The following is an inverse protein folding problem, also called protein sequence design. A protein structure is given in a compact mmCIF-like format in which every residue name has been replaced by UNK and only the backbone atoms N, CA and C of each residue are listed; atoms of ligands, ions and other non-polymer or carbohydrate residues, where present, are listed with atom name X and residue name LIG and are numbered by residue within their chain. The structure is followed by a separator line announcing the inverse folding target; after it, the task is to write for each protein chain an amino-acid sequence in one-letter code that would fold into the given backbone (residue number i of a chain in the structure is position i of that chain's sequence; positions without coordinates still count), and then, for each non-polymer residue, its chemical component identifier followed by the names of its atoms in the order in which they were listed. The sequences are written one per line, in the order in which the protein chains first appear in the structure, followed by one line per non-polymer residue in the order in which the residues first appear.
data_IF_085118502137
#
_entry.id   IF_085118502137
#
_cell.length_a   1.000
_cell.length_b   1.000
_cell.length_c   1.000
_cell.angle_alpha   90.00
_cell.angle_beta   90.00
_cell.angle_gamma   90.00
#
_symmetry.space_group_name_H-M   'P 1'
#
loop_
_entity.id
_entity.type
_entity.pdbx_description
1 polymer ?
#
# COMPACT_ATOMS: atom_id res chain seq x y z
N UNK A 1 -7.91 2.86 -33.26
CA UNK A 1 -6.67 2.50 -33.29
C UNK A 1 -6.00 3.42 -31.88
N UNK A 2 -5.83 4.55 -31.84
CA UNK A 2 -5.46 5.27 -30.78
C UNK A 2 -6.12 4.57 -29.25
N UNK A 3 -7.45 3.96 -29.04
CA UNK A 3 -8.04 3.79 -27.66
C UNK A 3 -7.46 2.51 -27.41
N UNK A 4 -7.09 1.60 -28.14
CA UNK A 4 -6.44 0.28 -28.07
C UNK A 4 -5.05 0.36 -27.74
N UNK A 5 -4.30 1.28 -28.34
CA UNK A 5 -3.01 1.89 -28.21
C UNK A 5 -2.68 2.25 -26.40
N UNK A 6 -3.83 3.02 -25.97
CA UNK A 6 -3.79 3.74 -25.02
C UNK A 6 -4.12 2.74 -23.72
N UNK A 7 -5.06 1.83 -24.10
CA UNK A 7 -5.29 0.78 -22.96
C UNK A 7 -4.54 -0.31 -22.99
N UNK A 8 -3.82 -0.41 -24.20
CA UNK A 8 -2.33 -1.99 -23.57
C UNK A 8 -1.45 -0.65 -23.03
N UNK A 9 -1.16 0.23 -23.01
CA UNK A 9 0.08 0.99 -22.73
C UNK A 9 -0.17 1.06 -21.20
N UNK A 10 -1.72 1.32 -20.81
CA UNK A 10 -1.86 1.27 -19.21
C UNK A 10 -1.90 -0.12 -18.57
N UNK A 11 -1.91 -0.96 -19.24
CA UNK A 11 -1.65 -2.46 -18.43
C UNK A 11 -0.55 -2.78 -18.44
N UNK A 12 0.32 -2.49 -19.18
CA UNK A 12 1.51 -2.94 -19.28
C UNK A 12 2.53 -2.10 -18.37
N UNK A 13 2.07 -0.51 -18.35
CA UNK A 13 2.51 0.07 -17.09
C UNK A 13 1.79 -0.51 -15.92
N UNK A 14 0.66 -0.77 -15.24
CA UNK A 14 0.10 -1.46 -14.53
C UNK A 14 1.22 -2.84 -14.15
N UNK A 15 1.44 -3.47 -14.80
CA UNK A 15 2.20 -4.70 -14.61
C UNK A 15 4.16 -3.95 -13.97
N UNK A 16 4.01 -3.40 -15.37
CA UNK A 16 5.55 -3.29 -14.84
C UNK A 16 6.00 -2.40 -13.03
N UNK A 17 4.88 -1.25 -12.95
CA UNK A 17 4.63 -0.90 -11.34
C UNK A 17 4.68 -1.98 -10.49
N UNK A 18 3.86 -3.34 -10.79
CA UNK A 18 3.46 -4.56 -9.93
C UNK A 18 4.98 -4.98 -9.35
N UNK A 19 5.61 -5.16 -10.73
CA UNK A 19 6.87 -6.16 -10.88
C UNK A 19 7.84 -5.38 -9.64
N UNK A 20 7.88 -4.17 -10.11
CA UNK A 20 9.04 -2.93 -9.14
C UNK A 20 8.60 -3.14 -7.60
N UNK A 21 7.25 -3.42 -7.32
CA UNK A 21 6.79 -3.49 -5.96
C UNK A 21 6.89 -5.00 -5.54
N UNK A 22 7.10 -5.82 -6.10
CA UNK A 22 7.18 -7.19 -6.37
C UNK A 22 8.93 -7.35 -5.69
N UNK A 23 9.48 -6.79 -6.33
CA UNK A 23 11.17 -7.01 -6.57
C UNK A 23 11.64 -6.45 -4.87
N UNK A 24 10.81 -4.94 -4.37
CA UNK A 24 10.70 -4.43 -3.03
C UNK A 24 10.25 -5.61 -2.53
N UNK A 25 9.46 -6.38 -1.76
CA UNK A 25 8.36 -6.86 -1.50
C UNK A 25 9.57 -8.23 -0.64
N UNK A 26 9.91 -8.81 -1.88
CA UNK A 26 10.98 -10.21 -1.99
C UNK A 26 12.23 -10.17 -1.39
N UNK A 27 13.11 -8.60 -1.93
CA UNK A 27 14.11 -7.85 -1.00
C UNK A 27 14.20 -7.55 0.70
N UNK A 28 12.60 -7.54 0.83
CA UNK A 28 12.16 -7.18 2.16
C UNK A 28 12.72 -8.78 2.75
N UNK A 29 11.99 -10.09 2.30
CA UNK A 29 12.19 -11.11 2.71
C UNK A 29 13.94 -11.70 2.58
N UNK A 30 14.00 -11.72 1.94
CA UNK A 30 15.44 -12.58 1.45
C UNK A 30 16.80 -11.56 1.36
N UNK A 31 16.83 -10.62 1.71
CA UNK A 31 18.19 -10.03 2.12
C UNK A 31 17.66 -9.72 3.66
N UNK A 32 16.92 -9.55 4.57
CA UNK A 32 16.67 -9.49 5.70
C UNK A 32 16.04 -10.54 6.62
N UNK A 33 14.80 -11.01 6.18
CA UNK A 33 13.71 -11.74 7.18
C UNK A 33 14.42 -12.86 7.14
N UNK A 34 14.65 -14.03 6.20
CA UNK A 34 15.08 -15.16 5.96
C UNK A 34 16.01 -15.62 6.79
N UNK A 35 17.09 -15.05 6.24
CA UNK A 35 18.92 -14.97 6.29
C UNK A 35 18.60 -14.99 8.17
N UNK A 36 17.84 -13.92 8.57
CA UNK A 36 17.69 -13.76 10.23
C UNK A 36 16.75 -14.30 10.87
N UNK A 37 16.69 -15.84 10.50
CA UNK A 37 15.19 -16.62 10.88
C UNK A 37 14.05 -16.10 11.40
N UNK A 38 13.62 -14.57 10.70
CA UNK A 38 12.60 -14.34 11.31
C UNK A 38 11.23 -14.61 10.70
N UNK A 39 10.55 -15.12 11.93
CA UNK A 39 8.95 -15.20 11.02
C UNK A 39 8.33 -14.25 10.63
N UNK A 40 7.06 -14.16 9.44
CA UNK A 40 6.29 -13.37 9.56
C UNK A 40 4.63 -13.81 9.31
N UNK A 41 3.68 -12.85 8.57
CA UNK A 41 2.37 -13.35 8.45
C UNK A 41 2.76 -13.96 6.75
N UNK A 42 1.39 -13.83 6.31
CA UNK A 42 1.33 -14.43 4.76
C UNK A 42 1.51 -15.55 4.61
N UNK A 43 1.87 -16.28 3.23
CA UNK A 43 2.08 -17.63 1.84
C UNK A 43 3.83 -17.05 2.48
N UNK A 44 4.22 -16.65 2.44
CA UNK A 44 5.84 -16.24 2.62
C UNK A 44 6.20 -16.28 4.22
N UNK A 45 5.43 -16.37 5.00
CA UNK A 45 5.81 -16.10 6.43
C UNK A 45 5.67 -17.99 6.58
N UNK A 46 4.22 -18.60 6.13
CA UNK A 46 3.85 -19.85 6.14
C UNK A 46 5.47 -19.89 5.70
N UNK A 47 5.76 -19.77 4.13
CA UNK A 47 6.86 -21.12 3.41
C UNK A 47 8.26 -20.65 4.27
N UNK A 48 8.41 -19.56 5.11
CA UNK A 48 9.34 -19.56 5.78
C UNK A 48 9.47 -20.51 7.02
N UNK A 49 8.72 -20.93 7.92
CA UNK A 49 8.65 -21.81 8.41
C UNK A 49 8.52 -23.13 7.95
N UNK A 50 8.27 -23.18 7.11
CA UNK A 50 8.84 -25.07 6.02
C UNK A 50 9.94 -24.88 5.82
N UNK A 51 10.36 -24.18 5.59
CA UNK A 51 12.05 -23.62 5.11
C UNK A 51 12.84 -23.97 6.36
N UNK A 52 12.64 -23.17 7.38
CA UNK A 52 12.84 -23.51 8.65
C UNK A 52 12.99 -24.82 9.16
N UNK A 53 11.78 -25.74 8.92
CA UNK A 53 11.67 -27.49 9.07
C UNK A 53 12.49 -27.99 8.21
N UNK A 54 12.55 -27.91 6.81
CA UNK A 54 12.70 -28.62 5.75
C UNK A 54 13.83 -28.40 4.71
N UNK A 55 14.22 -27.15 4.59
CA UNK A 55 15.00 -26.37 4.01
C UNK A 55 13.97 -26.37 2.41
N UNK A 56 12.98 -26.65 2.24
CA UNK A 56 12.69 -26.40 0.96
C UNK A 56 12.27 -24.86 0.71
N UNK A 57 12.38 -24.62 -0.12
CA UNK A 57 12.12 -22.97 -0.33
C UNK A 57 11.71 -22.37 -0.40
N UNK A 58 11.39 -21.17 0.61
CA UNK A 58 10.21 -20.47 0.48
C UNK A 58 9.00 -19.89 -0.93
N UNK A 59 9.82 -19.77 -2.00
CA UNK A 59 8.95 -19.22 -3.17
C UNK A 59 8.64 -20.52 -3.91
N UNK A 60 8.32 -21.98 -3.66
CA UNK A 60 7.57 -23.17 -4.36
C UNK A 60 6.45 -23.25 -3.24
N UNK A 61 6.90 -22.79 -1.96
CA UNK A 61 5.69 -22.90 -0.76
C UNK A 61 4.72 -22.08 -1.11
N UNK A 62 5.14 -20.68 -0.98
CA UNK A 62 4.45 -19.82 -1.36
C UNK A 62 3.51 -19.47 -2.64
N UNK A 63 4.59 -20.59 -3.90
CA UNK A 63 3.46 -20.74 -5.18
C UNK A 63 2.19 -21.70 -4.91
N UNK A 64 2.40 -23.08 -4.14
CA UNK A 64 1.58 -24.05 -3.74
C UNK A 64 0.46 -23.60 -3.02
N UNK A 65 0.56 -22.72 -1.94
CA UNK A 65 -0.63 -21.81 -0.85
C UNK A 65 -1.14 -20.87 -1.72
N UNK A 66 -0.55 -20.35 -2.55
CA UNK A 66 -1.17 -19.37 -3.17
C UNK A 66 -2.11 -19.98 -4.21
N UNK A 67 -1.63 -21.35 -4.86
CA UNK A 67 -2.62 -21.66 -6.07
C UNK A 67 -4.28 -22.25 -5.32
N UNK A 68 -4.01 -22.27 -4.24
CA UNK A 68 -5.52 -22.63 -3.73
C UNK A 68 -5.94 -21.39 -3.29
N UNK A 69 -5.61 -20.43 -2.69
CA UNK A 69 -6.51 -18.78 -2.44
C UNK A 69 -6.76 -18.40 -3.77
N UNK A 70 -5.47 -18.16 -4.96
CA UNK A 70 -6.16 -17.42 -6.29
C UNK A 70 -7.27 -18.43 -6.64
N UNK A 71 -7.44 -19.65 -6.54
CA UNK A 71 -8.82 -20.17 -6.50
C UNK A 71 -10.07 -20.12 -6.22
N UNK A 72 -10.19 -19.91 -4.84
CA UNK A 72 -10.96 -18.62 -4.30
C UNK A 72 -10.87 -17.51 -4.69
N UNK A 73 -10.70 -17.06 -4.82
CA UNK A 73 -10.23 -15.37 -4.80
C UNK A 73 -11.08 -14.71 -6.51
N UNK A 74 -10.81 -15.83 -7.26
CA UNK A 74 -10.96 -15.42 -8.35
C UNK A 74 -12.64 -15.28 -8.61
N UNK A 75 -13.45 -15.91 -8.02
CA UNK A 75 -14.69 -16.47 -7.84
C UNK A 75 -15.13 -14.82 -6.83
N UNK A 76 -14.56 -14.77 -6.26
CA UNK A 76 -14.89 -13.64 -4.74
C UNK A 76 -15.07 -12.35 -5.32
N UNK A 77 -13.69 -11.79 -6.29
CA UNK A 77 -13.10 -10.39 -6.53
C UNK A 77 -13.27 -10.05 -8.03
N UNK A 78 -13.28 -11.11 -8.78
CA UNK A 78 -13.42 -10.87 -9.98
C UNK A 78 -12.06 -11.37 -10.98
N UNK A 79 -11.98 -11.35 -11.79
CA UNK A 79 -11.65 -11.97 -12.96
C UNK A 79 -10.07 -11.40 -13.17
N UNK A 80 -10.57 -9.54 -13.16
CA UNK A 80 -9.46 -9.35 -13.99
C UNK A 80 -8.73 -8.67 -12.58
N UNK A 81 -8.64 -8.64 -11.27
CA UNK A 81 -8.22 -8.71 -10.11
C UNK A 81 -6.97 -10.36 -10.29
N UNK A 82 -7.48 -11.69 -10.17
CA UNK A 82 -7.19 -12.81 -10.82
C UNK A 82 -6.58 -12.60 -11.13
N UNK A 83 -6.11 -12.15 -12.82
CA UNK A 83 -5.21 -12.31 -13.33
C UNK A 83 -4.08 -11.52 -13.02
N UNK A 84 -3.42 -10.09 -12.39
CA UNK A 84 -2.58 -9.53 -12.14
C UNK A 84 -2.05 -10.16 -10.91
N UNK A 85 -3.21 -10.91 -9.75
CA UNK A 85 -2.74 -11.55 -8.60
C UNK A 85 -2.08 -12.89 -9.16
N UNK A 86 -2.46 -13.70 -10.17
CA UNK A 86 -1.66 -14.55 -10.50
C UNK A 86 -0.62 -14.39 -11.02
N UNK A 87 0.11 -13.19 -12.06
CA UNK A 87 1.23 -12.61 -12.41
C UNK A 87 2.05 -12.40 -11.18
N UNK A 88 1.77 -11.82 -9.91
CA UNK A 88 2.44 -10.85 -8.98
C UNK A 88 2.52 -12.83 -8.44
N UNK A 89 2.02 -13.46 -8.13
CA UNK A 89 2.56 -14.61 -7.35
C UNK A 89 3.62 -15.29 -8.16
N UNK A 90 3.37 -15.35 -9.63
CA UNK A 90 4.52 -16.34 -10.42
C UNK A 90 5.67 -15.42 -9.85
N UNK A 91 5.65 -14.11 -9.96
CA UNK A 91 6.81 -13.44 -10.32
C UNK A 91 7.46 -13.26 -8.88
N UNK A 92 6.57 -13.21 -7.82
CA UNK A 92 7.52 -13.30 -6.44
C UNK A 92 8.13 -14.38 -6.26
N UNK A 93 7.16 -15.60 -6.62
CA UNK A 93 7.78 -16.48 -6.21
C UNK A 93 9.46 -17.02 -7.38
N UNK A 94 8.99 -16.58 -8.35
CA UNK A 94 10.32 -16.59 -8.93
C UNK A 94 11.50 -16.14 -8.26
N UNK A 95 10.86 -14.37 -7.81
CA UNK A 95 12.32 -13.59 -7.59
C UNK A 95 12.63 -14.48 -6.41
N UNK A 96 12.19 -14.99 -5.33
CA UNK A 96 12.11 -15.79 -4.29
C UNK A 96 13.31 -16.39 -4.12
N UNK A 97 12.99 -17.44 -4.83
CA UNK A 97 13.29 -18.43 -4.87
C UNK A 97 15.08 -18.32 -6.12
N UNK A 98 14.87 -17.13 -6.54
CA UNK A 98 16.17 -16.67 -7.48
C UNK A 98 17.51 -15.43 -6.65
N UNK A 99 16.18 -14.86 -5.78
CA UNK A 99 17.40 -14.40 -4.37
C UNK A 99 17.64 -14.86 -3.26
N UNK A 100 16.61 -15.89 -2.95
CA UNK A 100 17.52 -16.52 -1.77
C UNK A 100 18.54 -17.52 -2.39
N UNK A 101 18.75 -18.07 -3.57
CA UNK A 101 19.92 -18.65 -4.07
C UNK A 101 20.79 -17.65 -3.95
N UNK A 102 21.41 -16.36 -4.51
CA UNK A 102 22.47 -15.59 -4.19
C UNK A 102 22.41 -14.95 -3.42
N UNK A 103 21.57 -14.58 -2.14
CA UNK A 103 21.60 -13.61 -0.83
C UNK A 103 21.26 -15.00 0.04
N UNK A 104 22.43 -15.22 0.74
CA UNK A 104 22.77 -16.33 1.74
C UNK A 104 22.96 -15.30 3.10
N UNK A 105 23.45 -14.26 2.71
CA UNK A 105 23.64 -13.35 4.15
C UNK A 105 22.83 -12.66 4.37
N UNK A 106 22.71 -12.02 5.94
CA UNK A 106 21.74 -10.66 5.81
C UNK A 106 22.78 -9.20 5.70
N UNK A 107 22.74 -8.98 5.17
CA UNK A 107 22.77 -7.34 4.97
C UNK A 107 23.36 -6.31 5.95
N UNK A 108 22.30 -6.77 7.04
CA UNK A 108 22.32 -5.88 8.31
C UNK A 108 22.20 -7.30 9.82
N UNK A 109 23.42 -7.36 10.14
CA UNK A 109 23.67 -8.52 11.31
C UNK A 109 22.89 -8.02 12.53
N UNK A 110 22.17 -7.07 12.64
CA UNK A 110 21.61 -6.44 14.02
C UNK A 110 19.84 -6.88 13.58
N UNK A 111 19.68 -7.48 14.53
CA UNK A 111 18.28 -8.05 14.04
C UNK A 111 16.55 -7.57 14.38
N UNK A 112 16.91 -6.15 15.35
CA UNK A 112 15.73 -5.59 15.27
C UNK A 112 15.83 -4.78 14.16
N UNK A 113 16.45 -4.09 13.55
CA UNK A 113 17.38 -3.44 12.60
C UNK A 113 16.71 -4.20 11.07
N UNK A 114 17.17 -5.05 10.88
CA UNK A 114 16.69 -5.93 9.76
C UNK A 114 15.26 -6.09 9.82
N UNK A 115 14.28 -6.57 11.03
CA UNK A 115 13.01 -7.03 10.94
C UNK A 115 12.06 -5.62 10.64
N UNK A 116 12.83 -4.16 10.83
CA UNK A 116 11.92 -3.09 11.13
C UNK A 116 12.33 -2.69 9.40
N UNK A 117 13.68 -3.35 8.78
CA UNK A 117 13.81 -2.83 7.31
C UNK A 117 13.17 -3.83 6.44
N UNK A 118 13.19 -4.98 6.82
CA UNK A 118 12.88 -6.21 6.11
C UNK A 118 11.25 -5.85 5.82
N UNK A 119 10.27 -5.33 7.20
CA UNK A 119 9.06 -5.45 7.07
C UNK A 119 8.21 -4.21 6.07
N UNK A 120 9.16 -2.94 6.63
CA UNK A 120 9.35 -1.87 5.57
C UNK A 120 9.39 -1.60 4.35
N UNK A 121 10.04 -2.50 3.77
CA UNK A 121 10.24 -3.08 2.03
C UNK A 121 8.92 -4.20 1.63
N UNK A 122 8.89 -5.07 2.76
CA UNK A 122 7.90 -6.01 2.62
C UNK A 122 6.48 -5.14 2.23
N UNK A 123 6.19 -4.03 3.23
CA UNK A 123 4.83 -3.61 3.41
C UNK A 123 5.14 -2.54 2.07
N UNK A 124 5.88 -2.02 1.91
CA UNK A 124 5.82 -1.00 0.56
C UNK A 124 5.59 -1.82 -0.39
N UNK A 125 6.46 -3.08 -0.84
CA UNK A 125 6.26 -3.66 -2.08
C UNK A 125 4.68 -3.93 -1.97
N UNK A 126 3.87 -4.75 -1.09
CA UNK A 126 2.48 -5.03 -0.94
C UNK A 126 1.67 -3.76 -1.41
N UNK A 127 2.10 -2.24 -0.95
CA UNK A 127 1.21 -1.45 -1.20
C UNK A 127 1.55 -1.08 -2.58
N UNK A 128 2.63 -1.07 -3.12
CA UNK A 128 3.08 -0.67 -4.60
C UNK A 128 2.30 -1.88 -5.83
N UNK A 129 1.81 -3.47 -5.02
CA UNK A 129 1.32 -4.34 -5.46
C UNK A 129 0.08 -3.96 -5.96
N UNK A 130 -1.07 -3.61 -3.97
CA UNK A 130 -2.27 -3.12 -4.00
C UNK A 130 -2.79 -1.62 -4.65
N UNK A 131 -1.56 -0.58 -4.96
CA UNK A 131 -2.28 0.36 -5.47
C UNK A 131 -2.58 -0.01 -7.18
N UNK A 132 -2.29 -0.80 -8.18
CA UNK A 132 -2.40 -1.29 -9.28
C UNK A 132 -3.72 -2.50 -9.04
N UNK A 133 -4.18 -2.70 -7.99
CA UNK A 133 -4.86 -4.05 -8.28
C UNK A 133 -4.48 -5.35 -8.25
N UNK A 134 -2.86 -5.82 -8.28
CA UNK A 134 -3.09 -6.42 -7.72
C UNK A 134 -2.42 -7.50 -6.36
N UNK A 135 -1.69 -8.52 -6.31
CA UNK A 135 -1.73 -8.68 -4.21
C UNK A 135 -0.35 -9.90 -4.70
N UNK A 136 -0.12 -9.87 -3.74
CA UNK A 136 1.27 -10.52 -3.56
C UNK A 136 1.28 -11.93 -3.10
N UNK A 137 -0.25 -12.17 -2.95
CA UNK A 137 -0.82 -13.55 -2.77
C UNK A 137 -0.70 -13.72 -0.49
N UNK A 138 -1.09 -15.00 -0.08
CA UNK A 138 -1.33 -15.70 0.98
C UNK A 138 -2.34 -14.65 1.94
N UNK A 139 -2.11 -13.98 2.75
CA UNK A 139 -3.62 -13.37 3.50
C UNK A 139 -3.70 -11.70 2.97
N UNK A 140 -2.65 -11.30 1.98
CA UNK A 140 -2.93 -10.56 1.40
C UNK A 140 -4.12 -10.95 0.51
N UNK A 141 -4.51 -11.72 -0.20
CA UNK A 141 -6.18 -12.12 -0.78
C UNK A 141 -6.74 -12.11 0.23
N UNK A 142 -6.57 -12.57 1.51
CA UNK A 142 -7.69 -12.62 2.43
C UNK A 142 -8.40 -11.04 2.58
N UNK A 143 -7.41 -10.33 3.10
CA UNK A 143 -7.00 -9.07 3.30
C UNK A 143 -8.37 -8.13 1.95
N UNK A 144 -7.90 -8.34 0.79
CA UNK A 144 -8.78 -7.87 -0.49
C UNK A 144 -10.20 -8.22 -0.44
N UNK A 145 -10.30 -9.15 0.11
CA UNK A 145 -11.63 -10.23 0.17
C UNK A 145 -12.48 -9.65 1.22
N UNK A 146 -11.43 -9.36 2.40
CA UNK A 146 -12.48 -8.63 3.30
C UNK A 146 -13.26 -7.48 3.61
N UNK A 147 -11.85 -6.27 2.66
CA UNK A 147 -12.12 -4.87 2.44
C UNK A 147 -13.04 -4.85 1.24
N UNK A 148 -13.27 -5.94 0.30
CA UNK A 148 -14.38 -5.38 -0.46
C UNK A 148 -15.73 -5.67 -0.17
N UNK A 149 -16.29 -6.09 1.38
CA UNK A 149 -17.22 -6.45 2.21
C UNK A 149 -17.14 -5.74 3.18
N UNK A 150 -16.09 -5.10 3.91
CA UNK A 150 -15.96 -4.32 5.41
C UNK A 150 -15.78 -2.88 4.71
N UNK A 151 -15.73 -1.98 5.82
CA UNK A 151 -14.67 -1.20 5.40
C UNK A 151 -13.81 -1.01 6.50
N UNK A 152 -12.68 -1.32 6.05
CA UNK A 152 -11.64 -2.03 7.23
C UNK A 152 -10.52 -1.38 5.93
N UNK A 153 -9.37 -0.82 6.41
CA UNK A 153 -8.04 -0.89 6.14
C UNK A 153 -6.92 -2.30 5.50
N UNK A 154 -6.85 -2.39 4.17
CA UNK A 154 -6.29 -3.45 3.95
C UNK A 154 -5.22 -4.04 4.97
N UNK A 155 -4.14 -2.93 5.69
CA UNK A 155 -3.61 -3.29 6.68
C UNK A 155 -4.11 -3.70 7.52
N UNK A 156 -4.99 -3.21 8.13
CA UNK A 156 -5.50 -3.95 9.58
C UNK A 156 -6.00 -5.62 8.96
N UNK A 157 -6.32 -5.93 8.07
CA UNK A 157 -7.03 -7.02 7.62
C UNK A 157 -5.66 -8.08 7.55
N UNK A 158 -4.65 -7.67 6.86
CA UNK A 158 -3.40 -8.46 6.76
C UNK A 158 -3.08 -8.72 8.12
N UNK A 159 -3.17 -7.61 9.47
CA UNK A 159 -2.75 -7.47 10.52
C UNK A 159 -3.21 -8.94 11.18
N UNK A 160 -4.95 -8.66 11.23
CA UNK A 160 -5.43 -9.92 11.69
C UNK A 160 -5.21 -11.82 11.62
N UNK A 161 -5.54 -11.49 10.11
CA UNK A 161 -4.93 -12.69 9.28
C UNK A 161 -3.31 -13.38 9.99
N UNK A 162 -2.27 -12.77 10.02
CA UNK A 162 -1.14 -12.71 10.12
C UNK A 162 -1.16 -13.17 11.53
N UNK A 163 -1.47 -12.49 12.34
CA UNK A 163 -1.11 -12.79 13.90
C UNK A 163 -1.92 -14.35 14.35
N UNK A 164 -2.68 -14.77 13.27
CA UNK A 164 -2.84 -16.42 13.50
C UNK A 164 -1.29 -17.30 13.05
N UNK A 165 -1.14 -16.97 12.08
CA UNK A 165 0.05 -17.74 11.33
C UNK A 165 1.32 -17.58 12.17
N UNK A 166 1.55 -16.09 12.76
CA UNK A 166 3.00 -15.90 13.66
C UNK A 166 2.59 -16.81 15.00
N UNK A 167 1.44 -16.79 15.53
CA UNK A 167 1.18 -17.49 16.68
C UNK A 167 1.65 -18.96 16.64
N UNK A 168 0.97 -19.65 15.54
CA UNK A 168 0.80 -21.17 15.62
C UNK A 168 2.94 -21.41 15.00
N UNK A 169 3.54 -20.04 14.67
CA UNK A 169 5.26 -20.30 14.66
C UNK A 169 5.98 -20.65 16.09
N UNK A 170 5.18 -20.60 16.93
CA UNK A 170 5.10 -21.01 18.50
C UNK A 170 5.42 -22.64 18.39
N UNK A 171 4.74 -23.23 18.28
CA UNK A 171 4.25 -24.44 18.18
C UNK A 171 5.63 -25.46 17.44
N UNK A 172 5.68 -24.63 16.39
CA UNK A 172 6.70 -25.34 15.23
C UNK A 172 8.46 -24.81 15.84
N UNK A 173 8.51 -23.78 16.45
CA UNK A 173 9.88 -23.43 16.87
C UNK A 173 10.17 -24.34 18.27
N UNK A 174 8.97 -24.19 19.04
CA UNK A 174 9.27 -25.16 19.96
C UNK A 174 9.17 -26.76 19.76
N UNK A 175 8.62 -27.48 19.01
CA UNK A 175 8.97 -28.69 18.69
C UNK A 175 10.48 -28.98 17.53
N UNK A 176 10.99 -28.06 17.39
CA UNK A 176 12.62 -28.02 16.92
C UNK A 176 13.46 -27.70 18.24
N UNK A 177 13.30 -27.78 19.46
CA UNK A 177 13.77 -27.93 20.36
C UNK A 177 14.02 -26.98 20.96
N UNK A 178 13.20 -25.31 20.40
CA UNK A 178 13.75 -23.86 21.11
C UNK A 178 13.27 -23.82 22.37
N UNK A 179 14.37 -23.16 23.36
CA UNK A 179 13.72 -23.01 24.95
C UNK A 179 12.39 -21.84 24.11
N UNK A 180 11.49 -21.83 26.15
CA UNK A 180 10.24 -20.74 25.63
C UNK A 180 10.83 -19.55 25.20
N UNK A 181 11.60 -19.26 26.23
CA UNK A 181 12.38 -17.54 25.64
C UNK A 181 12.74 -17.14 24.28
N UNK A 182 13.47 -18.00 24.01
CA UNK A 182 13.94 -18.21 22.27
C UNK A 182 12.54 -18.55 21.32
N UNK A 183 11.89 -18.81 21.78
CA UNK A 183 9.93 -18.88 20.97
C UNK A 183 9.28 -17.57 21.34
N UNK A 184 9.47 -17.00 22.17
CA UNK A 184 8.66 -15.90 22.65
C UNK A 184 9.75 -14.91 21.84
N UNK A 185 10.75 -14.63 22.03
CA UNK A 185 11.59 -13.84 20.67
C UNK A 185 11.70 -13.68 19.92
N UNK A 186 10.83 -15.27 19.06
CA UNK A 186 10.69 -15.04 17.42
C UNK A 186 9.54 -14.46 17.24
N UNK A 187 8.29 -14.97 17.95
CA UNK A 187 7.10 -14.08 18.21
C UNK A 187 7.60 -12.72 17.52
N UNK A 188 7.97 -11.78 18.86
CA UNK A 188 7.93 -10.65 18.96
C UNK A 188 8.57 -9.92 17.48
N UNK A 189 9.40 -10.30 17.48
CA UNK A 189 9.98 -10.11 16.11
C UNK A 189 8.82 -10.39 14.59
N UNK A 190 8.60 -11.56 14.94
CA UNK A 190 7.02 -11.55 13.84
C UNK A 190 6.20 -10.70 14.25
N UNK A 191 5.55 -10.47 15.11
CA UNK A 191 4.45 -9.19 15.51
C UNK A 191 4.86 -8.03 14.70
N UNK A 192 6.29 -7.58 15.29
CA UNK A 192 6.87 -6.55 14.48
C UNK A 192 6.87 -6.38 13.06
N UNK A 193 7.45 -7.36 12.65
CA UNK A 193 7.34 -7.35 10.90
C UNK A 193 5.75 -7.19 10.55
N UNK A 194 4.59 -8.03 11.55
CA UNK A 194 3.28 -7.66 11.22
C UNK A 194 2.97 -6.15 11.14
N UNK A 195 3.48 -5.77 12.26
CA UNK A 195 2.68 -4.23 12.45
C UNK A 195 3.29 -3.66 11.17
N UNK A 196 4.75 -3.48 10.82
CA UNK A 196 5.79 -2.92 9.88
C UNK A 196 5.07 -2.75 8.77
N UNK A 197 4.93 -3.81 8.43
CA UNK A 197 3.89 -4.04 7.17
C UNK A 197 3.03 -3.92 7.30
N UNK A 198 2.06 -3.99 7.93
CA UNK A 198 0.60 -3.68 7.37
C UNK A 198 0.43 -2.15 7.60
N UNK A 199 1.67 -1.26 8.57
CA UNK A 199 1.58 0.30 8.44
C UNK A 199 2.15 0.82 7.37
N UNK A 200 3.05 0.18 6.43
CA UNK A 200 3.81 0.80 5.15
C UNK A 200 2.47 0.61 4.27
N UNK A 201 1.87 -0.83 4.26
CA UNK A 201 0.71 -0.97 3.13
C UNK A 201 0.31 0.25 3.32
N UNK A 202 -1.03 0.30 4.80
CA UNK A 202 -1.73 1.19 4.97
C UNK A 202 -1.05 2.65 4.58
N UNK A 203 0.11 3.24 4.90
CA UNK A 203 0.74 4.11 4.66
C UNK A 203 0.81 4.65 3.24
N UNK A 204 0.85 3.65 2.01
CA UNK A 204 1.04 3.44 1.00
C UNK A 204 0.08 4.16 0.73
N UNK A 205 -1.16 3.28 0.78
CA UNK A 205 -2.07 3.57 0.13
C UNK A 205 -2.83 4.73 0.63
N UNK A 206 -2.74 5.08 1.74
CA UNK A 206 -3.52 6.42 2.43
C UNK A 206 -2.56 7.86 1.69
N UNK A 207 -1.34 7.79 1.71
CA UNK A 207 -0.86 8.62 0.76
C UNK A 207 -1.10 8.60 -0.27
N UNK A 208 -1.67 7.84 -1.14
CA UNK A 208 -1.85 7.66 -2.65
C UNK A 208 -3.50 8.49 -3.03
N UNK A 209 -3.91 8.37 -2.01
CA UNK A 209 -5.84 8.31 -2.41
C UNK A 209 -5.86 10.07 -1.39
N UNK A 210 -4.76 10.74 -1.29
CA UNK A 210 -4.89 12.09 0.32
C UNK A 210 -5.99 12.54 -1.15
N UNK A 211 -7.06 13.47 -0.53
CA UNK A 211 -7.44 14.14 -0.75
C UNK A 211 -7.35 15.95 0.09
N UNK A 212 -7.37 17.27 -0.87
CA UNK A 212 -6.59 18.33 0.02
C UNK A 212 -8.02 18.58 -0.15
N UNK A 213 -8.68 19.80 0.76
CA UNK A 213 -9.31 20.70 0.75
C UNK A 213 -8.73 22.03 1.07
N UNK A 214 -9.25 22.93 -0.02
CA UNK A 214 -8.27 24.17 0.20
C UNK A 214 -9.23 25.49 0.06
N UNK A 215 -8.90 26.40 0.72
CA UNK A 215 -9.80 27.73 1.38
C UNK A 215 -8.82 28.37 0.94
N UNK A 216 -9.52 29.58 -0.22
CA UNK A 216 -8.39 30.71 -0.41
C UNK A 216 -9.55 31.95 -0.08
N UNK A 217 -8.61 32.98 0.42
CA UNK A 217 -9.10 34.51 0.24
C UNK A 217 -8.60 35.49 -0.63
N UNK A 218 -9.22 35.71 -1.59
CA UNK A 218 -8.03 36.79 -2.12
C UNK A 218 -9.26 37.72 -2.88
N UNK A 219 -8.81 38.79 -3.11
CA UNK A 219 -9.33 40.13 -3.76
C UNK A 219 -9.30 39.77 -5.47
N UNK A 220 -9.05 39.01 -6.04
CA UNK A 220 -9.05 38.48 -7.78
C UNK A 220 -9.49 37.04 -7.23
N UNK A 221 -10.63 36.81 -6.28
CA UNK A 221 -11.38 35.44 -6.50
C UNK A 221 -11.90 34.84 -7.85
N UNK A 222 -12.10 35.80 -8.31
CA UNK A 222 -12.54 35.04 -10.01
C UNK A 222 -11.93 34.67 -10.64
N UNK A 223 -10.93 35.50 -10.95
CA UNK A 223 -9.68 35.23 -11.95
C UNK A 223 -8.71 33.79 -11.28
N UNK A 224 -8.78 33.72 -9.95
CA UNK A 224 -8.37 32.40 -9.11
C UNK A 224 -9.57 31.22 -9.54
N UNK A 225 -10.43 31.43 -9.18
CA UNK A 225 -11.77 30.25 -9.62
C UNK A 225 -11.83 29.89 -11.04
N UNK A 226 -11.47 31.24 -11.76
CA UNK A 226 -11.80 30.63 -13.22
C UNK A 226 -10.46 29.92 -13.74
N UNK A 227 -9.15 30.48 -13.63
CA UNK A 227 -7.88 29.67 -13.96
C UNK A 227 -8.26 27.73 -13.25
N UNK A 228 -8.41 27.61 -12.31
CA UNK A 228 -8.95 26.22 -11.42
C UNK A 228 -9.56 26.04 -12.09
N UNK A 229 -10.49 26.05 -12.50
CA UNK A 229 -11.71 25.31 -13.25
C UNK A 229 -11.19 25.21 -14.89
N UNK A 230 -10.65 25.88 -15.10
CA UNK A 230 -9.45 25.66 -16.48
C UNK A 230 -8.62 25.03 -16.76
N UNK A 231 -7.77 25.26 -15.86
CA UNK A 231 -6.33 24.46 -15.81
C UNK A 231 -6.18 23.50 -15.48
N UNK A 232 -6.88 23.31 -14.02
CA UNK A 232 -6.88 22.23 -13.01
C UNK A 232 -8.19 21.25 -13.28
N UNK A 233 -9.15 21.75 -14.21
CA UNK A 233 -10.45 20.90 -14.01
C UNK A 233 -11.00 20.47 -13.07
N UNK A 234 -10.95 21.18 -11.89
CA UNK A 234 -11.62 21.10 -10.78
C UNK A 234 -12.99 22.23 -10.57
N UNK A 235 -13.88 21.52 -9.57
CA UNK A 235 -15.19 22.28 -9.57
C UNK A 235 -14.56 23.39 -8.17
N UNK A 236 -15.04 24.63 -8.53
CA UNK A 236 -14.77 25.27 -7.45
C UNK A 236 -16.07 25.71 -6.68
N UNK A 237 -16.25 26.05 -5.58
CA UNK A 237 -17.44 26.41 -4.83
C UNK A 237 -17.07 28.06 -4.15
N UNK A 238 -17.66 28.79 -4.50
CA UNK A 238 -17.62 29.95 -3.65
C UNK A 238 -18.38 30.11 -2.82
N UNK A 239 -17.90 30.32 -1.15
CA UNK A 239 -18.66 30.74 0.23
C UNK A 239 -18.72 32.15 0.80
N UNK A 240 -20.20 32.33 1.07
CA UNK A 240 -20.40 33.51 1.17
C UNK A 240 -19.96 33.73 2.41
N UNK A 241 -19.28 34.81 3.16
CA UNK A 241 -19.13 34.84 4.64
C UNK A 241 -18.62 36.01 5.07
N UNK A 242 -18.89 37.22 6.15
CA UNK A 242 -17.95 38.34 6.55
C UNK A 242 -17.39 38.65 7.25
N UNK A 243 -16.13 39.00 7.43
CA UNK A 243 -15.21 39.10 7.89
C UNK A 243 -15.66 40.09 9.89
N UNK A 244 -15.14 39.25 10.70
CA UNK A 244 -15.49 39.43 11.72
C UNK A 244 -15.07 41.20 12.36
N UNK A 245 -13.66 41.20 12.01
CA UNK A 245 -13.01 42.67 12.21
C UNK A 245 -13.39 43.89 11.10
N UNK A 246 -13.56 43.32 10.47
CA UNK A 246 -13.34 44.27 9.11
C UNK A 246 -15.03 44.93 8.93
N UNK A 247 -16.19 43.50 9.13
CA UNK A 247 -17.44 43.95 8.74
C UNK A 247 -17.67 44.01 7.59
N UNK A 248 -17.10 43.35 6.40
CA UNK A 248 -17.29 43.33 4.80
C UNK A 248 -17.26 42.10 4.68
N UNK A 249 -18.18 41.90 3.69
CA UNK A 249 -18.60 40.89 2.83
C UNK A 249 -17.22 40.09 2.47
N UNK A 250 -17.42 39.08 2.30
CA UNK A 250 -16.14 37.92 1.68
C UNK A 250 -16.48 36.89 0.77
N UNK A 251 -15.78 36.36 0.14
CA UNK A 251 -16.36 35.06 -0.57
C UNK A 251 -15.22 34.53 0.04
N UNK A 252 -15.01 33.07 -0.38
CA UNK A 252 -13.69 32.45 0.34
C UNK A 252 -14.02 31.21 -0.97
N UNK A 253 -12.81 30.78 -1.81
CA UNK A 253 -12.73 29.87 -2.35
C UNK A 253 -12.69 28.29 -2.14
N UNK A 254 -13.42 27.82 -1.89
CA UNK A 254 -13.69 26.29 -1.92
C UNK A 254 -12.98 25.70 -2.94
N UNK A 255 -12.04 24.36 -2.99
CA UNK A 255 -11.81 23.65 -3.46
C UNK A 255 -10.91 22.49 -3.23
N UNK A 256 -11.68 21.19 -3.90
CA UNK A 256 -11.09 19.75 -3.09
C UNK A 256 -10.40 19.44 -4.39
N UNK A 257 -9.35 19.18 -4.31
CA UNK A 257 -7.92 18.76 -5.14
C UNK A 257 -6.90 17.37 -4.54
N UNK A 258 -6.70 16.26 -5.34
CA UNK A 258 -6.00 15.68 -5.00
C UNK A 258 -4.10 15.76 -4.42
N UNK A 259 -3.62 15.39 -3.48
CA UNK A 259 -2.41 15.43 -2.90
C UNK A 259 -1.57 16.18 -3.60
N UNK A 260 -1.26 15.13 -4.85
CA UNK A 260 -0.30 15.99 -6.31
C UNK A 260 -0.62 16.84 -6.88
N UNK A 261 -1.55 17.51 -6.51
CA UNK A 261 -1.91 18.35 -7.42
C UNK A 261 -1.65 20.06 -6.27
N UNK A 262 -1.41 19.77 -4.86
CA UNK A 262 -1.48 21.01 -4.40
C UNK A 262 -0.39 22.37 -4.71
N UNK A 263 0.94 21.48 -5.39
CA UNK A 263 1.70 22.45 -6.13
C UNK A 263 1.55 23.37 -7.08
N UNK A 264 0.78 22.42 -8.26
CA UNK A 264 0.05 23.21 -9.12
C UNK A 264 -0.97 24.39 -8.73
N UNK A 265 -1.44 24.00 -7.76
CA UNK A 265 -2.66 24.77 -6.91
C UNK A 265 -2.15 25.90 -6.36
N UNK A 266 -1.19 25.88 -5.54
CA UNK A 266 -0.24 27.15 -4.80
C UNK A 266 0.51 28.44 -5.45
N UNK A 267 1.02 27.42 -6.72
CA UNK A 267 2.02 28.23 -7.92
C UNK A 267 0.76 29.01 -8.66
N UNK A 268 -0.31 28.69 -9.08
CA UNK A 268 -1.16 29.38 -9.47
C UNK A 268 -2.01 30.79 -8.90
N UNK A 269 -1.94 30.03 -7.51
CA UNK A 269 -2.62 31.23 -6.71
C UNK A 269 -1.43 31.99 -6.64
N UNK A 270 -0.77 31.96 -6.04
CA UNK A 270 0.95 32.85 -6.04
C UNK A 270 1.07 33.80 -7.21
N UNK A 271 0.58 32.98 -8.77
CA UNK A 271 1.11 33.62 -9.48
C UNK A 271 -0.15 35.03 -9.32
N UNK A 272 -1.55 34.53 -9.24
CA UNK A 272 -2.19 35.97 -9.35
C UNK A 272 -2.30 36.69 -8.25
N UNK A 273 -2.26 36.05 -7.01
CA UNK A 273 -2.57 37.24 -6.21
C UNK A 273 -1.58 36.63 -4.99
N UNK A 274 -0.31 36.83 -4.95
CA UNK A 274 0.75 36.98 -4.28
C UNK A 274 0.26 36.68 -2.56
N UNK A 275 -0.09 37.94 -2.52
CA UNK A 275 -1.18 37.97 -1.09
C UNK A 275 -2.69 37.11 -0.61
N UNK A 276 -2.70 36.45 -1.40
CA UNK A 276 -4.05 35.60 -1.42
C UNK A 276 -3.52 34.65 0.35
N UNK A 277 -4.19 34.75 1.32
CA UNK A 277 -4.43 33.56 2.20
C UNK A 277 -5.07 32.76 1.89
N UNK A 278 -4.15 31.13 2.07
CA UNK A 278 -4.95 30.10 1.37
C UNK A 278 -4.37 28.56 2.70
N UNK A 279 -5.60 28.03 2.98
CA UNK A 279 -5.50 27.13 4.26
C UNK A 279 -5.87 26.03 3.46
N UNK A 280 -4.74 24.59 3.73
CA UNK A 280 -5.02 23.48 3.00
C UNK A 280 -5.15 22.78 4.61
N UNK A 281 -6.37 21.64 3.94
CA UNK A 281 -6.97 21.12 5.11
C UNK A 281 -6.91 19.29 4.82
N UNK A 282 -6.31 18.16 5.05
CA UNK A 282 -6.62 17.24 4.70
C UNK A 282 -7.83 16.55 5.12
N UNK A 283 -8.45 16.14 3.49
CA UNK A 283 -9.76 15.11 3.92
C UNK A 283 -9.81 13.93 3.67
N UNK A 284 -10.17 13.08 3.99
CA UNK A 284 -10.38 11.36 3.82
C UNK A 284 -11.83 11.48 3.54
N UNK A 285 -11.92 10.60 2.70
CA UNK A 285 -12.51 10.23 1.64
C UNK A 285 -13.91 11.39 0.85
N UNK A 286 -13.13 11.66 -0.53
CA UNK A 286 -13.73 12.29 -1.28
C UNK A 286 -14.41 11.44 -2.27
N UNK A 287 -15.42 11.74 -2.65
CA UNK A 287 -16.11 10.84 -3.26
C UNK A 287 -16.92 11.57 -4.61
N UNK A 288 -17.20 11.12 -5.88
CA UNK A 288 -17.63 11.76 -6.95
C UNK A 288 -17.03 12.00 -7.93
N UNK A 289 -17.46 13.25 -8.50
CA UNK A 289 -16.48 13.45 -10.28
C UNK A 289 -15.49 13.72 -10.06
N UNK A 290 -14.89 13.15 -10.71
CA UNK A 290 -13.19 13.48 -10.51
C UNK A 290 -12.60 12.94 -9.35
N UNK A 291 -12.93 12.04 -8.37
CA UNK A 291 -12.77 11.29 -7.29
C UNK A 291 -13.34 10.03 -7.33
N UNK A 292 -13.07 9.46 -6.40
CA UNK A 292 -13.33 7.99 -6.26
C UNK A 292 -14.94 7.71 -6.55
N UNK A 293 -15.43 6.59 -7.17
CA UNK A 293 -17.09 6.25 -6.64
C UNK A 293 -17.54 5.70 -5.54
N UNK A 294 -18.45 5.89 -4.94
CA UNK A 294 -19.28 5.49 -4.17
C UNK A 294 -19.31 3.99 -4.62
N UNK A 295 -18.82 3.17 -3.59
CA UNK A 295 -19.46 1.39 -3.88
C UNK A 295 -20.43 1.36 -3.26
#
# INVERSE_FOLDING_TARGET
MQIKKNKVAKTLREYAIITIGLIVYTLGWTAFLIPLKITGGGATGVGNLVYMLTGFPVGYTNLIFNALLIAIAAKVVGINFGMKTIYAVLVASFLLVVEQAYITECIVTERLLGTIIGGALSGTGIGIAFSMGGSTGGTDIIAMIVTKYRNISPGRAILAADAVIISSAFFVLYSQGLSVPQCLEALVYGYLVMFMTSYMVDLYLSGMRQSLQVMILSNKREEIAEKITQEMHRGVTLLKGSGWYSKEDTEVIMVVIRKNEQGTLLHLVRDIDPNAFTSVASVMGVYGNGFDRIK
#
